data_IF_446563288647
#
_entry.id   IF_446563288647
#
_cell.length_a   1.000
_cell.length_b   1.000
_cell.length_c   1.000
_cell.angle_alpha   90.00
_cell.angle_beta   90.00
_cell.angle_gamma   90.00
#
_symmetry.space_group_name_H-M   'P 1'
#
loop_
_entity.id
_entity.type
_entity.pdbx_description
1 polymer ?
#
# COMPACT_ATOMS: atom_id res chain seq x y z
N UNK A 1 -10.33 -16.67 76.36
CA UNK A 1 -9.03 -16.13 75.92
C UNK A 1 -9.51 -15.80 74.53
N UNK A 2 -10.25 -14.94 73.99
CA UNK A 2 -10.69 -14.64 72.53
C UNK A 2 -9.29 -13.92 71.58
N UNK A 3 -8.69 -14.33 70.69
CA UNK A 3 -7.48 -13.34 70.26
C UNK A 3 -8.55 -12.65 68.65
N UNK A 4 -8.54 -11.57 68.40
CA UNK A 4 -8.83 -10.88 67.16
C UNK A 4 -7.57 -11.04 66.55
N UNK A 5 -7.48 -10.89 65.69
CA UNK A 5 -6.57 -11.14 64.74
C UNK A 5 -6.92 -9.61 63.87
N UNK A 6 -6.09 -8.29 64.00
CA UNK A 6 -6.59 -7.36 63.35
C UNK A 6 -6.19 -7.35 61.73
N UNK A 7 -7.32 -6.45 61.21
CA UNK A 7 -7.27 -6.84 60.03
C UNK A 7 -6.30 -6.33 58.88
N UNK A 8 -5.68 -6.81 57.70
CA UNK A 8 -4.61 -6.49 57.16
C UNK A 8 -5.01 -4.75 56.76
N UNK A 9 -4.10 -4.21 56.68
CA UNK A 9 -4.29 -2.32 55.91
C UNK A 9 -4.90 -2.81 54.75
N UNK A 10 -6.13 -2.12 54.21
CA UNK A 10 -6.55 -1.52 52.73
C UNK A 10 -5.44 -1.04 52.33
N UNK A 11 -5.22 -1.03 51.38
CA UNK A 11 -4.31 -0.31 50.21
C UNK A 11 -5.35 1.12 49.91
N UNK A 12 -4.97 2.14 49.85
CA UNK A 12 -5.36 3.27 49.66
C UNK A 12 -5.56 3.45 47.89
N UNK A 13 -7.11 3.66 47.46
CA UNK A 13 -7.20 3.64 46.28
C UNK A 13 -6.46 4.46 45.24
N UNK A 14 -5.69 5.57 45.81
CA UNK A 14 -4.38 6.07 45.51
C UNK A 14 -3.41 5.72 44.50
N UNK A 15 -3.28 4.23 45.10
CA UNK A 15 -2.04 3.37 44.43
C UNK A 15 -2.79 2.20 43.51
N UNK A 16 -3.88 1.81 43.86
CA UNK A 16 -4.77 1.44 42.59
C UNK A 16 -4.82 1.89 41.51
N UNK A 17 -5.23 3.40 41.59
CA UNK A 17 -5.30 4.40 40.40
C UNK A 17 -3.87 4.60 39.42
N UNK A 18 -2.69 4.53 40.30
CA UNK A 18 -1.37 5.05 40.04
C UNK A 18 -1.16 3.61 39.19
N UNK A 19 -1.26 2.69 39.90
CA UNK A 19 -1.03 1.23 38.49
C UNK A 19 -2.12 1.08 37.60
N UNK A 20 -2.83 1.75 37.56
CA UNK A 20 -3.76 1.51 35.96
C UNK A 20 -2.96 3.02 35.18
N UNK A 21 -2.23 3.63 35.32
CA UNK A 21 -1.75 4.75 34.20
C UNK A 21 -0.38 4.52 33.87
N UNK A 22 0.01 3.25 33.86
CA UNK A 22 1.20 3.33 33.21
C UNK A 22 1.48 1.97 32.36
N UNK A 23 0.55 1.60 31.28
CA UNK A 23 1.06 1.08 30.55
C UNK A 23 0.99 1.96 29.34
N UNK A 24 1.93 3.13 29.14
CA UNK A 24 2.97 3.24 28.47
C UNK A 24 2.41 2.61 27.12
N UNK A 25 1.16 2.72 26.14
CA UNK A 25 1.22 1.98 24.69
C UNK A 25 2.14 2.38 24.00
N UNK A 26 3.57 1.79 24.24
CA UNK A 26 4.45 1.62 23.75
C UNK A 26 4.50 0.84 22.05
N UNK A 27 3.29 1.07 21.45
CA UNK A 27 3.26 0.66 19.97
C UNK A 27 3.83 1.13 18.87
N UNK A 28 4.85 0.55 18.58
CA UNK A 28 6.25 1.38 17.54
C UNK A 28 5.21 1.68 16.59
N UNK A 29 5.15 2.35 16.18
CA UNK A 29 4.82 2.85 14.88
C UNK A 29 5.07 2.33 13.33
N UNK A 30 4.85 1.53 13.14
CA UNK A 30 5.18 0.61 11.52
C UNK A 30 4.38 0.83 10.64
N UNK A 31 5.44 1.06 9.26
CA UNK A 31 5.09 1.50 7.81
C UNK A 31 5.39 0.53 7.14
N UNK A 32 4.79 -0.18 6.41
CA UNK A 32 4.47 -0.96 5.30
C UNK A 32 4.88 -0.33 3.85
N UNK A 33 5.75 -0.10 3.31
CA UNK A 33 6.51 0.10 2.05
C UNK A 33 7.00 -1.23 0.88
N UNK A 34 6.16 -1.08 -0.32
CA UNK A 34 6.07 -2.36 -1.45
C UNK A 34 6.64 -1.64 -3.08
N UNK A 35 7.14 -2.27 -3.28
CA UNK A 35 7.54 -2.69 -4.69
C UNK A 35 6.30 -2.58 -5.41
N UNK A 36 5.70 -2.33 -6.78
CA UNK A 36 4.75 -2.46 -7.26
C UNK A 36 5.15 -3.54 -8.48
N UNK A 37 5.79 -3.56 -9.37
CA UNK A 37 5.75 -4.81 -10.40
C UNK A 37 6.82 -6.13 -9.58
N UNK A 38 6.36 -7.00 -9.89
CA UNK A 38 6.89 -8.04 -9.52
C UNK A 38 6.94 -8.70 -8.06
N UNK A 39 5.61 -7.51 -7.00
CA UNK A 39 5.31 -7.37 -6.13
C UNK A 39 4.23 -8.07 -5.59
N UNK A 40 3.39 -6.53 -6.00
CA UNK A 40 1.72 -6.53 -6.06
C UNK A 40 1.24 -7.56 -7.08
N UNK A 41 1.92 -7.10 -8.10
CA UNK A 41 1.48 -7.95 -9.60
C UNK A 41 2.75 -8.75 -9.97
N UNK A 42 2.38 -10.21 -10.38
CA UNK A 42 3.44 -10.79 -10.69
C UNK A 42 3.86 -10.74 -11.95
N UNK A 43 3.82 -9.56 -12.98
CA UNK A 43 4.52 -9.09 -13.99
C UNK A 43 4.49 -7.49 -13.92
N UNK A 44 5.98 -7.46 -14.97
CA UNK A 44 6.25 -6.03 -14.71
C UNK A 44 5.18 -5.20 -16.27
N UNK A 45 4.54 -4.40 -15.41
CA UNK A 45 3.33 -3.40 -15.73
C UNK A 45 4.53 -2.88 -17.55
N UNK A 46 5.70 -2.33 -16.92
CA UNK A 46 6.44 -1.36 -17.90
C UNK A 46 6.76 -2.37 -19.37
N UNK A 47 7.43 -3.88 -19.05
CA UNK A 47 7.34 -4.50 -20.12
C UNK A 47 6.17 -5.06 -20.72
N UNK A 48 5.10 -5.04 -19.88
CA UNK A 48 3.62 -5.50 -20.70
C UNK A 48 3.47 -4.59 -22.13
N UNK A 49 3.65 -2.62 -21.40
CA UNK A 49 3.41 -1.70 -22.51
C UNK A 49 4.54 -1.60 -23.28
N UNK A 50 5.33 -2.07 -22.97
CA UNK A 50 6.82 -2.25 -23.79
C UNK A 50 6.63 -3.32 -25.18
N UNK A 51 6.35 -4.42 -24.52
CA UNK A 51 6.47 -6.00 -25.74
C UNK A 51 5.50 -5.74 -26.40
N UNK A 52 3.81 -5.61 -26.21
CA UNK A 52 2.56 -5.83 -26.74
C UNK A 52 2.07 -4.13 -27.76
N UNK A 53 2.89 -3.34 -27.30
CA UNK A 53 2.92 -2.08 -28.04
C UNK A 53 3.97 -1.49 -28.59
N UNK A 54 4.84 -1.36 -28.26
CA UNK A 54 6.44 -1.66 -28.40
C UNK A 54 6.27 0.01 -29.29
N UNK A 55 7.35 0.80 -28.72
CA UNK A 55 8.35 1.81 -29.72
C UNK A 55 8.63 2.80 -28.74
N UNK A 56 9.97 2.78 -27.70
CA UNK A 56 10.63 3.81 -26.97
C UNK A 56 9.57 4.98 -26.28
N UNK A 57 10.51 5.43 -25.10
CA UNK A 57 9.90 6.24 -24.51
C UNK A 57 8.71 7.06 -25.00
N UNK A 58 8.64 7.65 -25.85
CA UNK A 58 7.72 8.43 -26.47
C UNK A 58 6.42 7.97 -26.77
N UNK A 59 6.49 6.44 -27.16
CA UNK A 59 4.87 5.91 -27.11
C UNK A 59 4.69 5.41 -25.67
N UNK A 60 5.54 5.08 -25.08
CA UNK A 60 4.97 4.84 -23.19
C UNK A 60 4.39 6.26 -22.54
N UNK A 61 5.40 7.05 -22.91
CA UNK A 61 4.51 8.40 -22.39
C UNK A 61 3.04 8.92 -22.80
N UNK A 62 3.02 8.58 -24.81
CA UNK A 62 1.27 8.72 -25.07
C UNK A 62 0.61 7.61 -24.19
N UNK A 63 0.99 6.16 -24.24
CA UNK A 63 0.35 5.10 -23.38
C UNK A 63 -0.03 5.47 -22.28
N UNK A 64 0.37 6.07 -21.14
CA UNK A 64 0.42 6.64 -20.36
C UNK A 64 -0.73 7.58 -20.14
N UNK A 65 -0.24 8.89 -21.00
CA UNK A 65 -1.34 9.58 -21.16
C UNK A 65 -2.36 9.05 -21.75
N UNK A 66 -2.93 8.46 -22.56
CA UNK A 66 -4.37 7.68 -23.20
C UNK A 66 -4.84 6.92 -21.94
N UNK A 67 -4.08 5.97 -21.17
CA UNK A 67 -4.49 5.33 -20.33
C UNK A 67 -4.95 6.44 -19.47
N UNK A 68 -4.67 8.10 -18.57
CA UNK A 68 -5.07 8.69 -18.54
C UNK A 68 -5.84 9.55 -18.90
N UNK A 69 -6.01 9.46 -19.94
CA UNK A 69 -7.35 10.23 -20.34
C UNK A 69 -8.60 9.43 -20.34
N UNK A 70 -8.38 8.44 -20.30
CA UNK A 70 -8.96 7.47 -20.71
C UNK A 70 -9.64 7.27 -22.17
N UNK A 71 -8.96 7.33 -23.53
CA UNK A 71 -8.77 7.24 -24.32
C UNK A 71 -8.97 5.61 -25.08
N UNK A 72 -8.10 5.29 -24.05
CA UNK A 72 -7.65 3.33 -24.29
C UNK A 72 -8.73 3.12 -23.04
N UNK A 73 -9.39 1.67 -23.60
CA UNK A 73 -9.59 0.82 -22.56
C UNK A 73 -9.01 0.00 -21.58
N UNK A 74 -8.04 0.98 -20.80
CA UNK A 74 -6.85 0.27 -19.72
C UNK A 74 -7.63 -0.82 -19.17
N UNK A 75 -8.48 -1.26 -18.74
CA UNK A 75 -9.52 -2.52 -18.34
C UNK A 75 -9.03 -3.46 -19.51
N UNK A 76 -9.04 -3.92 -20.57
CA UNK A 76 -8.74 -4.99 -21.71
C UNK A 76 -7.27 -5.15 -21.47
N UNK A 77 -6.52 -3.69 -21.51
CA UNK A 77 -4.95 -3.81 -21.81
C UNK A 77 -4.42 -4.68 -20.53
N UNK A 78 -5.26 -4.42 -19.26
CA UNK A 78 -4.75 -4.66 -17.91
C UNK A 78 -4.85 -6.33 -17.41
N UNK A 79 -6.05 -6.36 -17.67
CA UNK A 79 -6.60 -7.86 -17.04
C UNK A 79 -6.27 -8.67 -17.67
N UNK A 80 -6.50 -8.87 -18.96
CA UNK A 80 -5.80 -10.02 -19.73
C UNK A 80 -4.31 -10.53 -19.91
N UNK A 81 -3.38 -9.33 -19.11
CA UNK A 81 -1.93 -9.43 -18.79
C UNK A 81 -1.21 -9.05 -17.28
N UNK A 82 -2.28 -9.00 -16.54
CA UNK A 82 -2.02 -8.80 -15.03
C UNK A 82 -2.43 -9.70 -14.03
N UNK A 83 -1.91 -9.99 -12.99
CA UNK A 83 -2.32 -10.94 -12.34
C UNK A 83 -1.79 -9.95 -10.92
N UNK A 84 -2.55 -10.18 -10.23
CA UNK A 84 -2.58 -9.47 -8.21
C UNK A 84 -1.93 -10.68 -8.00
N UNK A 85 -1.09 -10.64 -7.21
CA UNK A 85 -0.41 -11.49 -5.68
C UNK A 85 -1.75 -12.07 -4.84
N UNK A 86 -1.86 -13.30 -5.14
CA UNK A 86 -2.95 -13.54 -4.42
C UNK A 86 -3.25 -13.63 -2.75
N UNK A 87 -1.60 -13.45 -2.17
CA UNK A 87 -1.96 -12.82 -0.93
C UNK A 87 -1.96 -11.26 -0.56
N UNK A 88 -1.72 -10.49 -1.50
CA UNK A 88 -1.89 -9.23 -1.35
C UNK A 88 -3.28 -8.78 -1.04
N UNK A 89 -4.68 -9.05 -1.41
CA UNK A 89 -5.64 -8.71 -0.33
C UNK A 89 -5.56 -8.62 0.84
N UNK A 90 -4.97 -10.29 1.22
CA UNK A 90 -5.41 -10.41 2.50
C UNK A 90 -4.38 -9.64 3.42
N UNK A 91 -3.19 -9.14 2.73
CA UNK A 91 -1.96 -8.64 3.39
C UNK A 91 -2.65 -7.16 3.61
N UNK A 92 -3.58 -6.28 2.80
CA UNK A 92 -3.40 -5.10 2.10
C UNK A 92 -4.65 -4.99 3.33
N UNK A 93 -5.53 -5.70 3.69
CA UNK A 93 -6.77 -5.90 4.56
C UNK A 93 -6.26 -5.95 6.28
N UNK A 94 -5.26 -6.85 5.80
CA UNK A 94 -4.20 -7.17 7.56
C UNK A 94 -3.53 -5.47 8.22
N UNK A 95 -3.13 -4.78 7.19
CA UNK A 95 -2.66 -3.36 7.25
C UNK A 95 -3.71 -2.36 7.43
N UNK A 96 -4.84 -2.22 6.87
CA UNK A 96 -6.13 -1.40 7.24
C UNK A 96 -6.54 -1.71 8.38
N UNK A 97 -6.58 -2.99 8.90
CA UNK A 97 -7.34 -3.25 10.05
C UNK A 97 -6.55 -2.77 11.34
N UNK A 98 -5.01 -2.85 11.05
CA UNK A 98 -4.25 -2.56 12.29
C UNK A 98 -3.87 -1.35 12.46
N UNK A 99 -4.19 -0.10 11.31
CA UNK A 99 -3.96 1.10 10.92
C UNK A 99 -2.90 0.92 10.82
N UNK A 100 -1.78 -0.03 10.24
CA UNK A 100 -0.69 0.52 9.16
C UNK A 100 -0.77 1.25 7.87
N UNK A 101 -0.43 1.91 8.06
CA UNK A 101 -0.24 2.67 6.50
C UNK A 101 0.71 1.76 5.95
N UNK A 102 -0.13 2.22 4.37
CA UNK A 102 0.95 1.06 3.21
C UNK A 102 0.99 1.70 2.44
N UNK A 103 2.39 2.23 1.84
CA UNK A 103 2.29 2.86 0.53
C UNK A 103 2.97 1.76 -0.30
N UNK A 104 2.82 1.99 -1.66
CA UNK A 104 3.82 1.65 -3.38
C UNK A 104 4.70 2.73 -3.33
N UNK A 105 6.02 2.07 -3.60
CA UNK A 105 6.91 2.75 -4.31
C UNK A 105 7.27 2.34 -5.65
N UNK A 106 6.94 2.59 -6.69
CA UNK A 106 7.55 2.65 -8.27
C UNK A 106 8.54 3.85 -8.69
N UNK A 107 9.31 2.77 -9.63
CA UNK A 107 10.30 3.76 -10.62
C UNK A 107 9.92 3.60 -12.06
N UNK A 108 8.94 2.42 -12.15
CA UNK A 108 8.48 2.46 -13.61
C UNK A 108 7.49 3.33 -14.38
N UNK A 109 5.94 3.35 -13.83
CA UNK A 109 5.08 3.69 -14.10
C UNK A 109 4.50 5.51 -13.43
N UNK A 110 4.00 6.13 -13.66
CA UNK A 110 3.65 7.64 -12.85
C UNK A 110 2.45 6.72 -12.05
N UNK A 111 2.41 7.88 -11.44
CA UNK A 111 1.71 7.33 -9.79
C UNK A 111 0.11 7.81 -10.68
N UNK A 112 -0.34 8.35 -11.68
CA UNK A 112 -1.56 8.22 -12.05
C UNK A 112 -1.80 6.63 -12.95
N UNK A 113 -1.01 5.95 -13.60
CA UNK A 113 -1.43 5.10 -14.05
C UNK A 113 -1.56 3.52 -12.99
N UNK A 114 -0.75 3.32 -11.93
CA UNK A 114 -0.74 2.92 -10.70
C UNK A 114 -1.67 2.98 -9.87
N UNK A 115 -2.57 4.17 -9.83
CA UNK A 115 -4.12 4.57 -9.10
C UNK A 115 -4.88 3.87 -10.32
N UNK A 116 -4.77 3.77 -11.33
CA UNK A 116 -6.22 3.36 -12.23
C UNK A 116 -6.11 1.63 -12.46
N UNK A 117 -4.47 1.23 -11.79
CA UNK A 117 -4.70 -0.11 -11.74
C UNK A 117 -4.92 -0.54 -10.79
N UNK A 118 -4.58 -0.46 -9.73
CA UNK A 118 -4.99 -0.41 -8.17
C UNK A 118 -6.92 -0.61 -8.01
N UNK A 119 -7.27 0.97 -8.80
CA UNK A 119 -8.59 0.84 -8.79
C UNK A 119 -9.31 -0.07 -9.59
N UNK A 120 -9.02 -0.62 -10.89
CA UNK A 120 -9.78 -1.72 -11.90
C UNK A 120 -9.88 -2.58 -11.02
N UNK A 121 -8.35 -3.43 -10.22
CA UNK A 121 -8.03 -4.37 -9.57
C UNK A 121 -8.81 -4.72 -7.83
N UNK A 122 -8.53 -3.55 -7.27
CA UNK A 122 -8.73 -3.53 -5.77
C UNK A 122 -10.30 -2.81 -5.97
N UNK A 123 -10.93 -2.19 -6.63
CA UNK A 123 -12.24 -1.39 -6.61
C UNK A 123 -11.41 0.45 -5.82
N UNK A 124 -12.12 1.42 -5.96
CA UNK A 124 -11.52 2.85 -5.76
C UNK A 124 -11.67 3.19 -4.36
N UNK A 125 -12.41 2.67 -3.42
CA UNK A 125 -12.35 2.06 -2.12
C UNK A 125 -11.08 1.83 -1.49
N UNK A 126 -10.66 0.44 -1.54
CA UNK A 126 -9.75 0.01 -1.36
C UNK A 126 -8.45 0.68 -1.82
N UNK A 127 -8.41 0.99 -3.05
CA UNK A 127 -6.76 1.55 -3.34
C UNK A 127 -6.56 2.64 -2.99
N UNK A 128 -8.08 3.82 -2.54
CA UNK A 128 -7.67 5.30 -2.12
C UNK A 128 -6.91 5.01 -0.85
N UNK A 129 -6.71 4.06 -0.03
CA UNK A 129 -6.21 3.68 1.24
C UNK A 129 -4.73 3.14 0.68
N UNK A 130 -4.28 3.13 -0.36
CA UNK A 130 -2.92 2.99 -0.63
C UNK A 130 -2.05 4.24 -1.54
N UNK A 131 -1.37 4.39 -0.52
CA UNK A 131 0.11 5.60 -0.82
C UNK A 131 0.38 5.53 -1.65
N UNK A 132 0.59 6.43 -2.95
CA UNK A 132 1.31 6.02 -4.10
C UNK A 132 2.37 7.24 -4.47
N UNK A 133 3.76 6.61 -3.90
CA UNK A 133 4.75 7.19 -4.30
C UNK A 133 5.40 7.20 -5.90
N UNK A 134 5.65 7.80 -6.91
CA UNK A 134 6.49 7.29 -8.33
C UNK A 134 6.82 8.27 -8.73
N UNK A 135 7.90 8.05 -9.50
CA UNK A 135 8.51 9.31 -10.58
C UNK A 135 7.54 9.84 -11.38
N UNK A 136 7.62 11.03 -12.06
CA UNK A 136 7.37 11.78 -13.10
C UNK A 136 8.51 10.99 -14.08
N UNK A 137 8.17 9.68 -14.34
CA UNK A 137 9.85 9.30 -15.71
C UNK A 137 9.90 10.26 -17.00
N UNK A 138 10.72 10.98 -16.44
CA UNK A 138 11.21 11.82 -17.96
C UNK A 138 12.44 10.84 -18.34
N UNK A 139 11.70 9.77 -19.42
CA UNK A 139 13.03 8.76 -19.72
C UNK A 139 13.23 10.01 -21.33
N UNK A 140 14.94 9.77 -21.02
CA UNK A 140 15.23 10.84 -22.19
C UNK A 140 15.27 9.94 -23.67
N UNK A 141 15.37 10.43 -24.60
CA UNK A 141 15.20 9.77 -26.05
C UNK A 141 16.40 8.44 -26.43
N UNK A 142 17.34 8.36 -25.51
CA UNK A 142 18.26 7.22 -25.39
C UNK A 142 17.84 5.98 -24.23
N UNK A 143 16.74 5.80 -24.18
CA UNK A 143 16.30 4.95 -23.17
C UNK A 143 17.21 4.43 -21.70
N UNK A 144 17.84 5.58 -21.59
CA UNK A 144 18.33 5.50 -20.18
C UNK A 144 17.56 6.16 -19.05
N UNK A 145 17.89 5.92 -17.86
CA UNK A 145 16.94 6.63 -16.20
C UNK A 145 17.80 7.93 -15.46
#
# INVERSE_FOLDING_TARGET
MSSTADPLPRMSKDVADRVHKSQTNNKRKIICLSDFDGTIFMQDTGHILFDKYGCGAKRRATLDEQIQTGERSFREVMKDNLDIDVGFRAFHQFCRTNSIPFNVISAGLKAAVLRRVLDTFLGEEESSHIGIVANDAEIKDDGSY
#
